data_IF_177879649072
#
_entry.id   IF_177879649072
#
_cell.length_a   1.000
_cell.length_b   1.000
_cell.length_c   1.000
_cell.angle_alpha   90.00
_cell.angle_beta   90.00
_cell.angle_gamma   90.00
#
_symmetry.space_group_name_H-M   'P 1'
#
loop_
_entity.id
_entity.type
_entity.pdbx_description
1 polymer ?
#
# COMPACT_ATOMS: atom_id res chain seq x y z
N UNK A 1 -27.22 15.00 -3.28
CA UNK A 1 -26.13 14.80 -2.50
C UNK A 1 -25.10 15.19 -2.73
N UNK A 2 -24.22 16.48 -2.01
CA UNK A 2 -23.19 17.23 -2.45
C UNK A 2 -22.13 16.11 -2.13
N UNK A 3 -21.11 16.12 -3.19
CA UNK A 3 -19.93 15.48 -3.33
C UNK A 3 -18.99 16.25 -2.43
N UNK A 4 -18.38 15.92 -1.18
CA UNK A 4 -17.29 16.08 -0.35
C UNK A 4 -16.03 16.42 -0.20
N UNK A 5 -15.12 16.29 -1.40
CA UNK A 5 -13.74 15.65 -1.38
C UNK A 5 -13.24 14.95 -0.45
N UNK A 6 -13.25 15.63 0.58
CA UNK A 6 -12.86 15.50 2.14
C UNK A 6 -13.77 14.71 3.42
N UNK A 7 -14.59 13.83 3.03
CA UNK A 7 -15.35 12.78 3.14
C UNK A 7 -14.68 11.25 2.98
N UNK A 8 -13.75 10.69 4.22
CA UNK A 8 -13.44 9.72 4.56
C UNK A 8 -14.47 9.12 4.93
N UNK A 9 -15.51 8.28 4.10
CA UNK A 9 -16.42 6.87 4.17
C UNK A 9 -15.72 5.97 4.82
N UNK A 10 -15.77 5.70 5.98
CA UNK A 10 -15.34 4.40 6.56
C UNK A 10 -16.68 3.26 6.41
N UNK A 11 -16.38 2.82 5.05
CA UNK A 11 -17.18 1.90 4.36
C UNK A 11 -16.58 0.45 5.10
N UNK A 12 -17.09 -0.43 5.91
CA UNK A 12 -16.57 -1.46 6.54
C UNK A 12 -15.62 -2.30 5.53
N UNK A 13 -14.15 -2.40 5.83
CA UNK A 13 -12.47 -2.74 5.06
C UNK A 13 -12.27 -2.34 3.96
N UNK A 14 -12.44 -0.68 3.69
CA UNK A 14 -12.15 -0.14 2.91
C UNK A 14 -11.06 1.04 3.46
N UNK A 15 -9.64 0.96 3.46
CA UNK A 15 -8.83 1.95 3.66
C UNK A 15 -8.26 3.13 1.90
N UNK A 16 -8.32 3.80 2.26
CA UNK A 16 -8.36 5.24 1.22
C UNK A 16 -6.68 5.85 1.62
N UNK A 17 -6.00 5.72 0.65
CA UNK A 17 -5.38 6.75 0.59
C UNK A 17 -4.85 7.69 -0.72
N UNK A 18 -5.06 9.28 0.08
CA UNK A 18 -4.77 10.06 -1.21
C UNK A 18 -3.09 10.32 -1.38
N UNK A 19 -2.55 10.03 -2.57
CA UNK A 19 -1.39 10.96 -2.56
C UNK A 19 -1.36 11.90 -3.74
N UNK A 20 -1.23 12.99 -3.38
CA UNK A 20 -1.53 14.39 -4.10
C UNK A 20 -0.61 15.49 -3.65
N UNK A 21 -0.31 16.48 -4.55
CA UNK A 21 0.90 17.29 -4.82
C UNK A 21 0.57 18.28 -5.65
N UNK A 22 1.57 19.04 -6.46
CA UNK A 22 1.19 19.95 -7.09
C UNK A 22 1.39 19.37 -8.72
N UNK A 23 1.70 18.39 -8.59
CA UNK A 23 2.41 18.38 -9.78
C UNK A 23 2.10 16.75 -10.11
N UNK A 24 1.26 16.03 -8.95
CA UNK A 24 0.92 14.83 -9.37
C UNK A 24 -0.54 13.96 -8.25
N UNK A 25 -1.57 13.49 -8.59
CA UNK A 25 -2.67 13.76 -8.31
C UNK A 25 -3.08 11.64 -8.13
N UNK A 26 -3.16 11.18 -7.16
CA UNK A 26 -3.77 9.41 -7.33
C UNK A 26 -4.22 9.29 -6.15
N UNK A 27 -5.35 8.54 -6.00
CA UNK A 27 -5.81 7.60 -5.23
C UNK A 27 -5.62 6.17 -5.26
N UNK A 28 -5.33 5.52 -3.68
CA UNK A 28 -5.04 4.35 -3.48
C UNK A 28 -6.32 3.40 -2.71
N UNK A 29 -6.67 2.36 -2.62
CA UNK A 29 -7.73 1.46 -2.12
C UNK A 29 -7.26 0.58 -1.92
N UNK A 30 -6.88 0.16 -0.45
CA UNK A 30 -6.86 -1.14 0.35
C UNK A 30 -8.23 -1.87 0.38
N UNK A 31 -8.53 -3.01 -0.40
CA UNK A 31 -9.67 -3.98 0.44
C UNK A 31 -9.23 -4.85 0.62
N UNK A 32 -10.29 -5.95 1.67
CA UNK A 32 -10.12 -6.99 1.63
C UNK A 32 -9.72 -7.92 0.91
N UNK A 33 -8.94 -8.77 0.52
CA UNK A 33 -8.74 -10.05 -0.09
C UNK A 33 -7.80 -11.21 0.07
N UNK A 34 -7.61 -12.32 -0.23
CA UNK A 34 -7.18 -13.21 -0.18
C UNK A 34 -6.00 -13.15 0.43
N UNK A 35 -5.09 -12.17 0.61
CA UNK A 35 -3.04 -12.09 0.64
C UNK A 35 -3.62 -10.78 1.82
N UNK A 36 -5.11 -10.39 2.07
CA UNK A 36 -4.67 -8.97 2.91
C UNK A 36 -6.44 -9.36 4.24
N UNK A 37 -6.65 -10.35 3.89
CA UNK A 37 -7.86 -10.55 5.12
C UNK A 37 -7.47 -10.62 6.46
N UNK A 38 -6.32 -10.68 6.96
CA UNK A 38 -6.02 -11.06 8.69
C UNK A 38 -5.99 -10.04 9.19
N UNK A 39 -5.75 -8.80 8.64
CA UNK A 39 -5.31 -7.53 9.11
C UNK A 39 -6.43 -6.36 9.40
N UNK A 40 -6.67 -5.64 10.69
CA UNK A 40 -7.27 -5.17 10.83
C UNK A 40 -7.67 -3.41 10.01
N UNK A 41 -8.34 -2.96 10.06
CA UNK A 41 -8.67 -1.86 9.45
C UNK A 41 -7.21 -0.68 9.04
N UNK A 42 -6.51 -0.70 10.72
CA UNK A 42 -5.41 0.45 11.06
C UNK A 42 -4.25 -0.20 10.56
N UNK A 43 -3.86 -1.44 10.19
CA UNK A 43 -2.83 -1.92 9.29
C UNK A 43 -2.98 -2.34 8.13
N UNK A 44 -4.36 -2.79 7.60
CA UNK A 44 -4.53 -3.21 6.28
C UNK A 44 -3.33 -2.12 5.48
N UNK A 45 -3.64 -1.30 4.91
CA UNK A 45 -2.71 -0.32 4.33
C UNK A 45 -1.14 -0.80 4.58
N UNK A 46 -0.27 -0.40 5.48
CA UNK A 46 0.67 -1.25 5.62
C UNK A 46 0.79 -2.65 5.30
N UNK A 47 -0.03 -3.48 5.62
CA UNK A 47 0.24 -4.89 5.04
C UNK A 47 0.11 -5.54 3.64
N UNK A 48 -1.31 -4.56 2.90
CA UNK A 48 -1.67 -4.79 1.57
C UNK A 48 -0.39 -4.41 0.48
N UNK A 49 0.43 -3.09 1.21
CA UNK A 49 1.32 -2.19 0.07
C UNK A 49 2.64 -2.79 0.72
N UNK A 50 3.19 -3.74 2.03
CA UNK A 50 4.30 -3.92 2.23
C UNK A 50 4.12 -5.55 1.08
N UNK A 51 2.84 -6.07 1.52
CA UNK A 51 2.66 -7.69 0.61
C UNK A 51 2.94 -7.61 -0.83
N UNK A 52 2.04 -6.45 -1.33
CA UNK A 52 2.51 -6.20 -2.87
C UNK A 52 3.73 -5.84 -3.09
N UNK A 53 4.33 -4.65 -2.53
CA UNK A 53 5.78 -4.43 -3.11
C UNK A 53 6.52 -5.11 -3.01
N UNK A 54 6.65 -6.08 -2.07
CA UNK A 54 7.74 -7.54 -1.46
C UNK A 54 7.06 -9.00 -2.73
N UNK A 55 5.98 -8.58 -3.26
CA UNK A 55 5.73 -9.61 -4.28
C UNK A 55 6.55 -9.11 -5.67
N UNK A 56 5.85 -7.68 -5.90
CA UNK A 56 6.40 -7.03 -7.16
C UNK A 56 7.99 -7.17 -7.25
N UNK A 57 8.71 -6.90 -6.17
CA UNK A 57 9.68 -6.66 -6.81
C UNK A 57 10.48 -8.44 -6.60
N UNK A 58 9.89 -9.55 -6.03
CA UNK A 58 10.02 -10.55 -6.13
C UNK A 58 10.22 -11.71 -7.75
N UNK A 59 8.86 -10.79 -8.49
CA UNK A 59 8.78 -10.82 -9.68
C UNK A 59 10.93 -11.01 -10.48
N UNK A 60 11.55 -9.91 -9.62
CA UNK A 60 12.47 -10.06 -10.71
C UNK A 60 12.27 -9.20 -12.54
N UNK A 61 11.66 -8.63 -12.55
CA UNK A 61 10.97 -7.74 -14.14
C UNK A 61 12.03 -7.05 -14.45
N UNK A 62 12.93 -6.78 -15.15
CA UNK A 62 13.76 -5.49 -15.57
C UNK A 62 12.66 -4.69 -15.78
N UNK A 63 11.38 -4.76 -16.10
CA UNK A 63 10.84 -3.52 -16.88
C UNK A 63 9.78 -2.77 -15.29
N UNK A 64 10.26 -3.39 -14.33
CA UNK A 64 9.86 -3.08 -12.85
C UNK A 64 11.00 -2.25 -12.41
N UNK A 65 12.05 -3.11 -12.49
CA UNK A 65 13.56 -2.54 -11.89
C UNK A 65 13.19 -0.99 -12.67
N UNK A 66 13.42 -0.94 -13.72
CA UNK A 66 13.68 0.56 -14.78
C UNK A 66 12.49 1.15 -14.30
N UNK A 67 11.20 0.79 -13.93
CA UNK A 67 10.59 2.10 -13.11
C UNK A 67 10.87 2.51 -12.39
N UNK A 68 11.22 1.99 -11.53
CA UNK A 68 11.10 1.62 -9.82
C UNK A 68 12.42 2.92 -9.81
N UNK A 69 13.69 2.99 -10.65
CA UNK A 69 14.86 3.70 -10.74
C UNK A 69 14.27 5.61 -11.49
N UNK A 70 13.29 4.97 -12.61
CA UNK A 70 13.40 6.27 -13.33
C UNK A 70 12.52 7.13 -12.28
N UNK A 71 11.52 6.78 -11.13
CA UNK A 71 10.93 7.21 -9.99
C UNK A 71 11.45 7.47 -9.10
N UNK A 72 12.90 7.12 -9.18
CA UNK A 72 13.68 7.38 -7.96
C UNK A 72 13.09 6.45 -6.20
N UNK A 73 12.47 5.57 -6.67
CA UNK A 73 11.87 4.21 -5.66
C UNK A 73 12.88 2.98 -5.51
N UNK A 74 12.86 2.78 -4.47
CA UNK A 74 13.59 1.27 -3.99
C UNK A 74 12.97 0.72 -2.65
N UNK A 75 12.34 -0.90 -2.82
CA UNK A 75 11.71 -1.71 -1.56
C UNK A 75 12.68 -2.65 -1.47
N UNK A 76 12.62 -2.78 -0.22
CA UNK A 76 13.11 -3.78 0.47
C UNK A 76 12.12 -4.52 1.58
N UNK A 77 12.02 -5.68 1.71
CA UNK A 77 11.44 -6.69 2.53
C UNK A 77 11.79 -6.71 3.91
N UNK A 78 11.46 -6.33 4.63
CA UNK A 78 12.25 -6.66 6.20
C UNK A 78 11.65 -7.82 6.54
N UNK A 79 12.31 -8.94 7.66
CA UNK A 79 11.72 -9.57 8.43
C UNK A 79 10.57 -9.01 9.40
N UNK A 80 9.96 -9.93 9.56
CA UNK A 80 8.92 -9.42 10.34
C UNK A 80 9.33 -9.90 11.93
N UNK A 81 9.79 -8.50 12.86
CA UNK A 81 10.30 -8.93 14.31
C UNK A 81 9.38 -9.75 15.10
N UNK A 82 9.80 -11.20 15.10
CA UNK A 82 9.50 -12.16 16.14
C UNK A 82 9.90 -11.84 17.58
N UNK A 83 8.91 -11.29 18.14
CA UNK A 83 9.55 -10.74 19.39
C UNK A 83 10.83 -10.74 20.33
N UNK A 84 10.64 -9.23 20.44
CA UNK A 84 11.97 -8.85 21.35
C UNK A 84 11.67 -8.95 22.36
N UNK A 85 11.80 -10.22 22.83
CA UNK A 85 12.37 -10.65 24.46
C UNK A 85 13.29 -10.08 25.03
N UNK A 86 12.56 -8.84 25.74
CA UNK A 86 13.43 -8.25 27.03
C UNK A 86 12.76 -8.67 28.22
#
# INVERSE_FOLDING_TARGET
>A
MIYDPNFDSQKDGITRLTLKCAHQNGMMYAIPADKSWVCDEDSRFAHVVAGFMGDLTSLNDPRVDALMQQWGLYYRTLPIDSEVED
#
